data_IF_668550638249
#
_entry.id   IF_668550638249
#
_cell.length_a   1.000
_cell.length_b   1.000
_cell.length_c   1.000
_cell.angle_alpha   90.00
_cell.angle_beta   90.00
_cell.angle_gamma   90.00
#
_symmetry.space_group_name_H-M   'P 1'
#
loop_
_entity.id
_entity.type
_entity.pdbx_description
1 polymer ?
#
# COMPACT_ATOMS: atom_id res chain seq x y z
N UNK A 1 -12.24 -9.93 -6.80
CA UNK A 1 -10.87 -9.34 -7.57
C UNK A 1 -9.82 -10.18 -8.23
N UNK A 2 -8.94 -9.72 -8.98
CA UNK A 2 -7.59 -9.82 -9.36
C UNK A 2 -7.10 -8.70 -8.44
N UNK A 3 -6.36 -8.56 -7.43
CA UNK A 3 -5.46 -7.73 -7.08
C UNK A 3 -3.77 -7.96 -7.36
N UNK A 4 -3.13 -7.01 -7.66
CA UNK A 4 -2.01 -7.04 -8.10
C UNK A 4 -1.27 -6.39 -7.59
N UNK A 5 0.45 -6.60 -6.91
CA UNK A 5 1.09 -6.28 -6.45
C UNK A 5 1.45 -4.47 -7.26
N UNK A 6 1.36 -3.63 -5.74
CA UNK A 6 1.40 -2.07 -6.45
C UNK A 6 0.17 -1.34 -6.74
N UNK A 7 -0.80 -2.04 -7.11
CA UNK A 7 -2.30 -1.49 -6.73
C UNK A 7 -2.93 -0.79 -5.29
N UNK A 8 -3.64 -0.13 -5.57
CA UNK A 8 -4.17 0.51 -4.46
C UNK A 8 -5.67 -0.02 -4.21
N UNK A 9 -5.92 0.02 -2.68
CA UNK A 9 -7.11 -0.45 -2.50
C UNK A 9 -7.91 0.54 -1.36
N UNK A 10 -9.41 0.37 -1.16
CA UNK A 10 -9.78 0.90 0.09
C UNK A 10 -10.49 -0.59 0.78
N UNK A 11 -10.65 -0.76 2.29
CA UNK A 11 -11.50 -1.88 2.48
C UNK A 11 -13.40 -1.29 2.66
N UNK A 12 -13.68 -2.52 2.70
CA UNK A 12 -15.24 -2.43 2.53
C UNK A 12 -15.65 -1.54 3.79
N UNK A 13 -17.27 -0.95 4.22
CA UNK A 13 -17.09 -0.05 5.26
C UNK A 13 -17.34 -0.72 6.35
N UNK A 14 -17.78 -2.55 6.51
CA UNK A 14 -17.82 -3.42 7.83
C UNK A 14 -16.83 -3.84 7.95
N UNK A 15 -15.25 -3.01 7.63
CA UNK A 15 -14.08 -3.82 7.89
C UNK A 15 -13.76 -2.85 9.19
N UNK A 16 -12.77 -3.60 9.98
CA UNK A 16 -11.60 -3.33 11.43
C UNK A 16 -10.75 -2.51 10.98
N UNK A 17 -10.66 -2.27 9.53
CA UNK A 17 -9.67 -1.48 9.00
C UNK A 17 -10.03 0.19 9.13
N UNK A 18 -9.52 1.05 9.18
CA UNK A 18 -9.52 2.66 8.98
C UNK A 18 -10.17 2.74 6.97
N UNK A 19 -10.93 3.62 7.02
CA UNK A 19 -11.67 4.00 5.49
C UNK A 19 -10.52 4.95 5.04
N UNK A 20 -9.16 4.41 4.72
CA UNK A 20 -7.92 4.77 4.24
C UNK A 20 -7.66 4.08 2.97
N UNK A 21 -6.73 4.34 1.91
CA UNK A 21 -6.02 4.10 1.11
C UNK A 21 -4.72 3.43 1.26
N UNK A 22 -4.84 1.97 0.79
CA UNK A 22 -3.57 1.15 1.01
C UNK A 22 -2.92 0.73 -0.26
N UNK A 23 -2.16 0.33 -0.26
CA UNK A 23 -1.13 -0.04 -1.16
C UNK A 23 -0.94 -1.32 -0.96
N UNK A 24 -0.97 -2.32 -2.27
CA UNK A 24 -0.27 -3.94 -1.86
C UNK A 24 0.70 -3.56 -2.52
N UNK A 25 1.41 -4.33 -1.32
CA UNK A 25 2.69 -4.44 -1.39
C UNK A 25 3.70 -5.94 -1.40
N UNK A 26 2.48 -6.80 -1.46
CA UNK A 26 2.82 -8.23 -1.33
C UNK A 26 1.67 -9.28 -1.20
N UNK A 27 1.69 -10.76 -2.03
CA UNK A 27 0.81 -11.25 -2.11
C UNK A 27 1.34 -12.79 -2.02
N UNK A 28 1.68 -13.13 -0.94
CA UNK A 28 1.56 -14.45 -0.07
C UNK A 28 0.67 -15.36 -1.06
N UNK A 29 0.52 -16.69 -0.40
CA UNK A 29 -0.41 -17.48 -0.69
C UNK A 29 -1.63 -17.28 0.55
N UNK A 30 -2.63 -17.15 -0.11
CA UNK A 30 -3.56 -17.28 1.05
C UNK A 30 -3.61 -15.93 1.38
N UNK A 31 -2.85 -14.99 1.57
CA UNK A 31 -2.92 -13.96 2.54
C UNK A 31 -2.28 -12.49 1.30
N UNK A 32 -2.41 -10.96 1.79
CA UNK A 32 -2.14 -10.11 1.13
C UNK A 32 -1.13 -9.07 2.50
N UNK A 33 -0.03 -8.25 2.15
CA UNK A 33 0.84 -7.05 3.18
C UNK A 33 0.19 -5.69 2.47
N UNK A 34 -0.80 -4.66 3.38
CA UNK A 34 -0.88 -3.88 2.67
C UNK A 34 -0.26 -2.51 3.36
N UNK A 35 0.10 -1.46 2.45
CA UNK A 35 0.74 -0.74 3.38
C UNK A 35 0.20 0.52 3.16
N UNK A 36 -0.63 1.22 4.66
CA UNK A 36 -1.63 2.53 4.06
C UNK A 36 -0.69 3.69 3.46
N UNK A 37 -1.04 4.47 2.94
CA UNK A 37 -0.53 5.54 2.23
C UNK A 37 -1.25 7.05 2.26
N UNK A 38 -2.49 6.21 3.15
CA UNK A 38 -3.37 7.82 3.64
C UNK A 38 -3.29 8.05 4.66
N UNK A 39 -3.66 9.28 5.53
CA UNK A 39 -4.39 9.62 6.70
C UNK A 39 -5.29 10.68 6.27
N UNK A 40 -6.32 10.62 7.03
CA UNK A 40 -7.22 11.72 6.98
C UNK A 40 -7.91 11.81 5.09
N UNK A 41 -7.74 10.92 4.37
CA UNK A 41 -7.81 11.08 2.52
C UNK A 41 -6.52 11.87 2.30
N UNK A 42 -5.54 12.05 2.77
CA UNK A 42 -4.47 12.97 2.26
C UNK A 42 -2.62 11.61 2.54
N UNK A 43 -2.22 11.70 1.26
CA UNK A 43 -1.08 11.09 0.92
C UNK A 43 0.14 11.09 1.96
N UNK A 44 0.53 10.34 3.04
CA UNK A 44 1.28 9.92 3.76
C UNK A 44 2.31 8.78 4.14
N UNK A 45 3.39 9.18 4.29
CA UNK A 45 4.29 7.93 4.91
C UNK A 45 3.68 7.37 6.13
N UNK A 46 3.12 6.50 6.18
CA UNK A 46 2.81 6.11 7.92
C UNK A 46 3.87 4.84 7.98
N UNK A 47 4.12 3.99 6.75
CA UNK A 47 4.93 2.91 7.14
C UNK A 47 4.45 1.63 8.11
N UNK A 48 3.04 2.46 8.14
CA UNK A 48 1.79 0.76 8.66
C UNK A 48 1.68 -0.15 7.92
N UNK A 49 2.32 -1.20 8.25
CA UNK A 49 1.86 -2.51 7.12
C UNK A 49 0.94 -3.47 7.94
N UNK A 50 -0.53 -3.57 6.94
CA UNK A 50 -1.51 -4.61 7.49
C UNK A 50 -1.10 -6.03 7.02
N UNK A 51 -1.42 -7.06 7.56
CA UNK A 51 -2.18 -8.11 6.76
C UNK A 51 -3.34 -8.76 6.95
N UNK A 52 -3.46 -8.84 6.01
CA UNK A 52 -5.07 -9.53 5.48
C UNK A 52 -5.49 -10.75 5.05
N UNK A 53 -6.22 -11.62 5.14
CA UNK A 53 -6.64 -12.93 4.27
C UNK A 53 -6.79 -12.66 2.69
N UNK A 54 -6.77 -13.62 2.00
CA UNK A 54 -7.26 -13.00 0.35
C UNK A 54 -8.70 -13.08 0.51
N UNK A 55 -9.31 -13.92 1.29
CA UNK A 55 -10.62 -13.62 1.68
C UNK A 55 -11.32 -11.95 1.91
N UNK A 56 -10.34 -11.78 2.80
CA UNK A 56 -10.62 -10.05 3.16
C UNK A 56 -10.66 -9.35 2.24
N UNK A 57 -9.65 -9.58 1.51
CA UNK A 57 -9.34 -8.31 0.00
C UNK A 57 -10.16 -8.73 -0.57
N UNK A 58 -10.88 -9.75 -1.08
CA UNK A 58 -11.71 -9.64 -1.98
C UNK A 58 -12.98 -8.63 -1.74
N UNK A 59 -13.01 -8.63 -0.40
CA UNK A 59 -14.00 -7.50 -0.45
C UNK A 59 -13.40 -5.83 -0.61
N UNK A 60 -12.33 -5.88 -0.65
CA UNK A 60 -11.71 -4.69 -1.16
C UNK A 60 -12.17 -3.58 -2.42
N UNK A 61 -12.24 -2.78 -2.40
CA UNK A 61 -12.70 -1.99 -3.91
C UNK A 61 -11.01 -1.28 -4.15
N UNK A 62 -11.15 -0.75 -5.68
CA UNK A 62 -9.68 -0.63 -6.06
C UNK A 62 -9.59 1.17 -5.83
N UNK A 63 -8.75 1.42 -5.49
CA UNK A 63 -8.98 3.06 -5.06
C UNK A 63 -7.98 3.84 -6.13
N UNK A 64 -8.27 5.03 -6.70
CA UNK A 64 -6.84 5.82 -7.41
C UNK A 64 -6.22 6.41 -6.47
N UNK A 65 -4.39 6.34 -7.16
CA UNK A 65 -3.08 6.59 -6.47
C UNK A 65 -3.30 7.97 -5.69
N UNK A 66 -3.05 7.85 -4.52
CA UNK A 66 -3.09 9.40 -4.04
C UNK A 66 -2.48 10.61 -3.94
N UNK A 67 -1.24 9.86 -4.86
CA UNK A 67 -0.18 10.37 -5.79
C UNK A 67 -0.26 11.37 -6.95
N UNK A 68 -1.19 10.98 -7.91
CA UNK A 68 -2.06 11.70 -9.04
C UNK A 68 -3.14 13.14 -9.12
N UNK A 69 -2.12 13.93 -7.56
CA UNK A 69 -2.42 15.34 -8.31
C UNK A 69 -1.10 15.75 -8.79
N UNK A 70 -1.03 16.83 -9.72
CA UNK A 70 -0.14 17.80 -10.06
C UNK A 70 0.72 18.76 -9.28
N UNK A 71 1.83 17.29 -8.58
CA UNK A 71 2.61 17.52 -7.91
C UNK A 71 4.32 17.71 -8.46
N UNK A 72 4.73 19.12 -8.99
CA UNK A 72 5.66 19.46 -9.78
C UNK A 72 7.41 19.30 -8.65
N UNK A 73 7.10 18.98 -7.47
CA UNK A 73 7.49 18.91 -6.44
C UNK A 73 8.10 16.96 -6.33
N UNK A 74 7.18 16.04 -6.36
CA UNK A 74 7.68 14.72 -5.84
C UNK A 74 8.60 14.04 -6.98
N UNK A 75 8.69 14.78 -7.89
CA UNK A 75 9.47 13.78 -9.59
C UNK A 75 11.24 13.77 -8.54
N UNK A 76 11.44 14.52 -7.58
CA UNK A 76 13.09 14.28 -7.24
C UNK A 76 13.11 13.13 -6.09
N UNK A 77 11.99 12.73 -5.60
CA UNK A 77 12.04 12.10 -4.57
C UNK A 77 12.15 10.45 -4.61
N UNK A 78 12.06 10.15 -6.00
CA UNK A 78 11.40 8.99 -6.76
C UNK A 78 12.07 7.75 -6.11
N UNK A 79 13.39 8.16 -5.81
CA UNK A 79 14.59 6.72 -5.38
C UNK A 79 14.55 6.35 -4.38
N UNK A 80 14.01 6.45 -3.38
CA UNK A 80 14.20 5.89 -1.85
C UNK A 80 13.86 4.83 -1.39
N UNK A 81 12.85 4.20 -2.59
CA UNK A 81 11.90 2.57 -2.34
C UNK A 81 12.74 1.79 -2.51
N UNK A 82 14.07 2.13 -4.13
CA UNK A 82 15.32 1.47 -4.26
C UNK A 82 16.49 0.83 -3.01
N UNK A 83 16.51 1.79 -2.07
CA UNK A 83 17.24 1.88 -1.48
C UNK A 83 16.99 1.34 -0.03
N UNK A 84 15.55 1.01 0.44
CA UNK A 84 14.96 -0.10 1.03
C UNK A 84 15.36 -1.37 0.99
N UNK A 85 14.81 -1.77 -0.51
CA UNK A 85 15.48 -3.05 -0.95
C UNK A 85 16.50 -3.36 -1.14
N UNK A 86 17.50 -2.41 -1.00
CA UNK A 86 19.00 -2.83 -0.75
C UNK A 86 19.64 -3.07 0.48
N UNK A 87 19.32 -2.55 1.46
CA UNK A 87 19.49 -2.18 2.63
C UNK A 87 19.00 -4.04 3.18
N UNK A 88 17.61 -4.14 2.91
CA UNK A 88 17.54 -5.28 3.29
C UNK A 88 17.86 -6.70 2.88
N UNK A 89 18.53 -6.50 1.86
CA UNK A 89 19.79 -7.77 1.09
C UNK A 89 21.04 -7.56 1.60
N UNK A 90 21.23 -6.55 2.04
CA UNK A 90 22.96 -6.18 2.79
C UNK A 90 22.62 -6.87 4.01
N UNK A 91 21.95 -6.88 4.93
CA UNK A 91 22.08 -7.19 6.15
C UNK A 91 21.70 -8.20 7.33
N UNK A 92 21.18 -9.35 6.53
CA UNK A 92 20.29 -10.34 6.40
C UNK A 92 21.32 -11.41 6.01
N UNK A 93 22.62 -11.71 6.93
CA UNK A 93 23.49 -12.45 6.77
C UNK A 93 23.22 -12.89 8.07
#
# INVERSE_FOLDING_TARGET
MDVAVGEFVTPPPDSDLPDETYRVVGLPEGSATLLLVTVDGRRASTGKVVHVDRTTLSGFESAPDPGTGFDPLGWIRGEVAAIWHLLRWAFGR
#
